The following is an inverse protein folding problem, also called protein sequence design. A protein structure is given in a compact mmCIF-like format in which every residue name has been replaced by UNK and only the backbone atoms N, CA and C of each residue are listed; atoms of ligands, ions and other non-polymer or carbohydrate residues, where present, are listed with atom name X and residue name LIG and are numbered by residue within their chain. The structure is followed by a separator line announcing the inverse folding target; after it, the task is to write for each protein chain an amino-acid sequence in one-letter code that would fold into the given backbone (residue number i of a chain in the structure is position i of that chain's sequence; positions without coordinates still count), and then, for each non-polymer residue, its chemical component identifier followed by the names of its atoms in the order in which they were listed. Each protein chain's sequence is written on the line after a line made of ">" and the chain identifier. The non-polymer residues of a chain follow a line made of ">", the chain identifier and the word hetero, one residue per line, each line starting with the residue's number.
data_IF_724720255570
#
_entry.id   IF_724720255570
#
_cell.length_a   1.000
_cell.length_b   1.000
_cell.length_c   1.000
_cell.angle_alpha   90.00
_cell.angle_beta   90.00
_cell.angle_gamma   90.00
#
_symmetry.space_group_name_H-M   'P 1'
#
loop_
_entity.id
_entity.type
_entity.pdbx_description
1 polymer ?
#
# COMPACT_ATOMS: atom_id res chain seq x y z
N UNK A 1 -43.03 -23.81 -2.04
CA UNK A 1 -41.43 -23.34 -2.28
C UNK A 1 -40.62 -22.36 -3.53
N UNK A 2 -39.88 -21.97 -2.36
CA UNK A 2 -39.41 -21.09 -2.84
C UNK A 2 -38.14 -21.44 -3.81
N UNK A 3 -38.22 -21.26 -4.91
CA UNK A 3 -37.17 -20.93 -6.03
C UNK A 3 -35.07 -21.10 -5.13
N UNK A 4 -34.86 -21.98 -4.54
CA UNK A 4 -33.80 -21.43 -4.27
C UNK A 4 -32.74 -21.64 -5.18
N UNK A 5 -33.22 -21.68 -6.19
CA UNK A 5 -32.18 -21.55 -7.22
C UNK A 5 -31.52 -19.96 -8.29
N UNK A 6 -33.10 -19.52 -7.97
CA UNK A 6 -33.22 -18.11 -8.17
C UNK A 6 -31.88 -17.42 -7.18
N UNK A 7 -32.09 -17.44 -5.97
CA UNK A 7 -31.45 -16.69 -4.94
C UNK A 7 -29.87 -16.84 -5.08
N UNK A 8 -29.46 -18.47 -5.46
CA UNK A 8 -27.89 -18.58 -6.39
C UNK A 8 -27.71 -17.78 -7.49
N UNK A 9 -28.10 -17.47 -7.89
CA UNK A 9 -27.97 -16.75 -9.21
C UNK A 9 -27.51 -15.10 -8.79
N UNK A 10 -29.08 -14.94 -8.72
CA UNK A 10 -28.62 -13.50 -7.49
C UNK A 10 -27.75 -13.37 -6.70
N UNK A 11 -27.03 -14.08 -5.94
CA UNK A 11 -25.97 -14.17 -5.24
C UNK A 11 -24.83 -14.04 -6.00
N UNK A 12 -25.05 -14.88 -6.79
CA UNK A 12 -23.50 -14.86 -8.11
C UNK A 12 -23.36 -13.44 -9.04
N UNK A 13 -24.88 -12.90 -9.26
CA UNK A 13 -24.45 -11.58 -10.38
C UNK A 13 -24.20 -10.29 -9.02
N UNK A 14 -24.20 -10.74 -7.83
CA UNK A 14 -23.68 -9.79 -6.50
C UNK A 14 -22.51 -9.51 -6.73
N UNK A 15 -22.15 -11.38 -6.60
CA UNK A 15 -20.57 -11.01 -6.28
C UNK A 15 -19.67 -10.82 -7.27
N UNK A 16 -20.18 -10.54 -8.28
CA UNK A 16 -19.74 -10.40 -9.68
C UNK A 16 -19.26 -8.75 -9.80
N UNK A 17 -20.57 -8.14 -10.09
CA UNK A 17 -20.87 -6.73 -9.05
C UNK A 17 -20.00 -6.06 -8.60
N UNK A 18 -19.58 -6.64 -7.28
CA UNK A 18 -18.66 -6.38 -6.57
C UNK A 18 -17.62 -6.50 -6.80
N UNK A 19 -16.95 -7.47 -7.77
CA UNK A 19 -15.60 -7.96 -7.45
C UNK A 19 -15.13 -6.56 -9.04
N UNK A 20 -15.97 -6.47 -9.69
CA UNK A 20 -16.19 -5.45 -10.85
C UNK A 20 -15.82 -3.90 -10.41
N UNK A 21 -16.98 -2.99 -9.58
CA UNK A 21 -17.08 -2.16 -8.98
C UNK A 21 -15.33 -2.03 -7.68
N UNK A 22 -15.01 -3.37 -7.64
CA UNK A 22 -13.86 -3.40 -6.63
C UNK A 22 -12.75 -3.66 -7.35
N UNK A 23 -12.12 -3.83 -8.75
CA UNK A 23 -10.87 -3.93 -9.52
C UNK A 23 -10.56 -2.34 -9.31
N UNK A 24 -9.38 -2.69 -8.32
CA UNK A 24 -8.20 -1.47 -8.34
C UNK A 24 -8.24 -1.00 -9.37
N UNK A 25 -8.28 0.04 -10.11
CA UNK A 25 -7.32 0.99 -10.85
C UNK A 25 -5.93 0.71 -10.58
N UNK A 26 -5.45 0.48 -11.71
CA UNK A 26 -4.01 0.16 -11.73
C UNK A 26 -3.47 1.78 -11.46
N UNK A 27 -3.20 2.26 -10.44
CA UNK A 27 -2.39 3.64 -10.23
C UNK A 27 -1.59 3.60 -11.03
N UNK A 28 -1.50 3.92 -12.04
CA UNK A 28 -0.74 4.96 -12.65
C UNK A 28 0.66 6.00 -12.32
N UNK A 29 1.18 5.21 -11.23
CA UNK A 29 2.08 6.09 -10.58
C UNK A 29 3.23 5.30 -9.96
N UNK A 30 4.03 5.05 -11.31
CA UNK A 30 4.77 4.25 -11.45
C UNK A 30 6.20 5.34 -11.42
N UNK A 31 6.43 6.39 -10.87
CA UNK A 31 7.42 7.38 -10.46
C UNK A 31 7.83 7.08 -9.29
N UNK A 32 7.55 6.35 -8.15
CA UNK A 32 7.77 6.44 -6.93
C UNK A 32 9.46 6.33 -6.45
N UNK A 33 10.05 5.07 -7.34
CA UNK A 33 11.13 4.94 -7.09
C UNK A 33 12.42 6.21 -7.35
N UNK A 34 11.80 7.37 -7.71
CA UNK A 34 12.31 8.22 -8.02
C UNK A 34 13.13 9.83 -6.93
N UNK A 35 12.17 9.36 -5.85
CA UNK A 35 12.58 10.13 -4.60
C UNK A 35 13.47 9.16 -3.75
N UNK A 36 14.07 8.29 -4.10
CA UNK A 36 14.76 7.62 -3.24
C UNK A 36 16.13 7.32 -4.00
N UNK A 37 16.41 7.63 -5.08
CA UNK A 37 17.83 7.07 -6.07
C UNK A 37 19.07 7.97 -5.29
N UNK A 38 19.01 9.10 -4.72
CA UNK A 38 19.90 9.64 -4.04
C UNK A 38 20.39 9.33 -3.14
N UNK A 39 19.69 8.26 -1.89
CA UNK A 39 19.86 8.15 -0.74
C UNK A 39 20.81 6.89 -0.35
N UNK A 40 21.16 6.92 0.67
CA UNK A 40 22.25 5.63 1.17
C UNK A 40 21.15 4.79 1.61
N UNK A 41 21.03 3.37 0.95
CA UNK A 41 20.64 2.41 1.09
C UNK A 41 20.69 2.23 3.08
N UNK A 42 21.71 2.47 3.97
CA UNK A 42 21.67 2.06 5.25
C UNK A 42 21.13 2.75 5.86
N UNK A 43 21.10 4.40 5.73
CA UNK A 43 20.29 5.01 6.15
C UNK A 43 18.33 5.08 5.46
N UNK A 44 18.28 4.78 4.46
CA UNK A 44 16.95 4.51 4.88
C UNK A 44 16.53 3.26 5.16
N UNK A 45 17.20 2.36 5.55
CA UNK A 45 16.40 1.11 6.99
C UNK A 45 17.02 2.03 8.18
N UNK A 46 17.36 2.51 8.69
CA UNK A 46 17.35 3.20 9.32
C UNK A 46 16.19 4.41 9.91
N UNK A 47 15.59 4.79 8.93
CA UNK A 47 14.65 5.84 9.18
C UNK A 47 13.41 4.64 8.88
N UNK A 48 13.06 3.82 7.71
CA UNK A 48 12.59 2.42 7.96
C UNK A 48 11.84 2.30 9.29
N UNK A 49 13.07 1.93 9.95
CA UNK A 49 13.21 1.10 11.70
C UNK A 49 12.30 2.45 12.64
N UNK A 50 12.47 3.71 11.73
CA UNK A 50 11.62 4.45 13.35
C UNK A 50 10.34 4.90 12.79
N UNK A 51 9.84 4.39 11.92
CA UNK A 51 8.09 4.44 11.03
C UNK A 51 7.76 3.81 12.07
N UNK A 52 6.27 4.32 12.67
CA UNK A 52 5.03 3.74 13.10
C UNK A 52 4.85 2.08 12.35
N UNK A 53 4.73 1.11 13.34
CA UNK A 53 4.44 -0.04 12.68
C UNK A 53 3.52 -0.14 11.63
N UNK A 54 2.53 0.48 11.96
CA UNK A 54 1.69 0.11 10.65
C UNK A 54 1.98 0.28 9.29
N UNK A 55 2.64 1.93 9.02
CA UNK A 55 3.05 2.61 8.39
C UNK A 55 4.77 1.63 7.41
N UNK A 56 5.87 1.25 8.78
CA UNK A 56 6.57 0.40 8.32
C UNK A 56 6.38 -1.06 7.55
N UNK A 57 5.48 -1.85 8.06
CA UNK A 57 4.58 -2.90 7.36
C UNK A 57 4.50 -3.05 6.03
N UNK A 58 3.25 -1.80 6.09
CA UNK A 58 2.83 -1.37 4.47
C UNK A 58 3.96 -1.03 3.76
N UNK A 59 4.95 -0.55 4.23
CA UNK A 59 6.43 0.14 3.25
C UNK A 59 7.17 -1.57 2.55
N UNK A 60 7.52 -2.19 4.20
CA UNK A 60 8.09 -3.34 3.50
C UNK A 60 7.95 -3.99 2.29
N UNK A 61 6.66 -4.51 2.57
CA UNK A 61 5.70 -5.10 1.77
C UNK A 61 5.50 -4.76 0.34
N UNK A 62 5.44 -3.54 0.21
CA UNK A 62 5.28 -2.86 -1.50
C UNK A 62 6.84 -2.90 -1.68
N UNK A 63 7.69 -2.15 -1.12
CA UNK A 63 9.15 -1.93 -1.27
C UNK A 63 10.26 -2.84 -1.41
N UNK A 64 10.15 -3.58 -0.91
CA UNK A 64 11.20 -4.55 -0.55
C UNK A 64 10.74 -5.99 -0.93
N UNK A 65 9.20 -6.44 -0.65
CA UNK A 65 8.96 -7.67 -0.69
C UNK A 65 8.06 -7.69 -2.22
N UNK A 66 7.66 -6.64 -2.87
CA UNK A 66 7.20 -6.09 -3.93
C UNK A 66 5.40 -6.70 -4.01
N UNK A 67 5.13 -6.72 -2.74
CA UNK A 67 3.70 -6.88 -2.78
C UNK A 67 2.73 -6.13 -3.27
N UNK A 68 1.82 -6.06 -4.03
CA UNK A 68 0.66 -5.35 -4.51
C UNK A 68 -0.05 -4.77 -2.92
N UNK A 69 -0.72 -3.65 -3.64
CA UNK A 69 -1.61 -2.93 -2.27
C UNK A 69 -2.83 -4.20 -1.44
N UNK A 70 -3.63 -5.11 -2.85
CA UNK A 70 -4.31 -5.84 -2.60
C UNK A 70 -3.66 -7.12 -1.55
N UNK A 71 -2.61 -7.69 -2.20
CA UNK A 71 -1.93 -8.58 -1.10
C UNK A 71 -1.59 -8.27 -0.15
N UNK A 72 -1.35 -7.20 0.24
CA UNK A 72 -0.93 -6.83 1.71
C UNK A 72 -1.95 -6.00 2.33
N UNK A 73 -3.44 -5.88 2.03
CA UNK A 73 -4.63 -5.63 2.35
C UNK A 73 -5.05 -7.07 2.95
N UNK A 74 -5.03 -7.86 2.51
CA UNK A 74 -5.34 -9.38 2.81
C UNK A 74 -4.38 -9.85 3.79
N UNK A 75 -2.82 -9.88 3.89
CA UNK A 75 -2.25 -10.11 4.66
C UNK A 75 -2.43 -9.72 5.89
N UNK A 76 -2.42 -8.48 6.17
CA UNK A 76 -2.84 -7.44 6.82
C UNK A 76 -3.89 -7.31 7.77
N UNK A 77 -5.38 -7.72 6.66
CA UNK A 77 -6.77 -7.90 7.10
C UNK A 77 -7.12 -6.03 7.09
N UNK A 78 -6.79 -5.42 6.32
CA UNK A 78 -6.57 -4.34 6.17
C UNK A 78 -7.29 -3.92 4.47
N UNK A 79 -8.54 -3.14 4.82
CA UNK A 79 -8.31 -2.33 3.00
C UNK A 79 -7.25 -2.24 2.19
N UNK A 80 -7.32 -2.31 0.84
CA UNK A 80 -6.63 -1.37 -0.19
C UNK A 80 -6.13 -0.51 0.57
N UNK A 81 -7.49 0.68 0.61
CA UNK A 81 -6.87 1.87 0.46
C UNK A 81 -6.35 1.99 1.77
N UNK A 82 -6.40 1.81 2.76
CA UNK A 82 -5.55 1.26 4.18
C UNK A 82 -4.28 1.25 3.59
N UNK A 83 -4.17 0.64 2.73
CA UNK A 83 -2.71 0.33 2.30
C UNK A 83 -2.09 1.10 1.67
N UNK A 84 -2.92 1.97 0.73
CA UNK A 84 -2.27 3.23 -0.19
C UNK A 84 -2.01 3.91 0.57
N UNK A 85 -3.15 4.51 1.38
CA UNK A 85 -2.69 5.68 2.56
C UNK A 85 -1.86 5.57 3.78
N UNK A 86 -1.55 4.23 4.22
CA UNK A 86 -0.53 3.77 5.34
C UNK A 86 1.02 4.40 4.09
N UNK A 87 1.05 3.74 3.42
CA UNK A 87 2.02 3.58 2.36
C UNK A 87 2.32 5.54 2.05
N UNK A 88 1.39 6.08 1.65
CA UNK A 88 1.52 7.51 1.57
C UNK A 88 2.20 7.84 2.59
N UNK A 89 1.72 7.99 4.01
CA UNK A 89 2.11 8.50 5.43
C UNK A 89 3.35 8.05 5.78
N UNK A 90 3.92 6.53 5.67
CA UNK A 90 5.22 6.08 5.46
C UNK A 90 6.31 7.30 4.47
N UNK A 91 5.95 7.43 3.27
CA UNK A 91 6.61 8.00 2.53
C UNK A 91 6.93 9.64 3.03
N UNK A 92 5.72 10.46 3.32
CA UNK A 92 5.84 11.46 4.35
C UNK A 92 6.48 11.60 5.21
N UNK A 93 6.85 10.75 5.70
CA UNK A 93 7.72 10.78 6.94
C UNK A 93 9.10 10.49 6.79
N UNK A 94 9.37 9.67 5.89
CA UNK A 94 10.90 9.47 5.20
C UNK A 94 11.12 10.84 4.90
N UNK A 95 10.45 10.87 3.85
CA UNK A 95 11.17 12.33 2.80
C UNK A 95 10.91 13.98 4.00
N UNK A 96 10.27 13.96 4.95
CA UNK A 96 10.91 14.73 6.23
C UNK A 96 11.83 14.39 7.27
N UNK A 97 12.09 13.50 7.38
CA UNK A 97 13.42 13.09 8.03
C UNK A 97 14.77 13.13 6.99
N UNK A 98 14.41 13.01 5.06
CA UNK A 98 15.45 13.09 4.65
C UNK A 98 15.97 14.41 4.52
N UNK A 99 14.92 15.44 4.52
CA UNK A 99 15.08 17.26 4.28
C UNK A 99 15.82 17.45 5.50
N UNK A 100 15.47 16.63 6.96
CA UNK A 100 16.91 17.08 7.73
C UNK A 100 17.68 16.87 7.71
N UNK A 101 18.19 15.91 7.44
CA UNK A 101 19.77 15.45 7.08
C UNK A 101 20.45 16.38 5.62
N UNK A 102 19.48 16.76 4.86
CA UNK A 102 20.12 17.40 3.58
C UNK A 102 20.59 19.26 4.48
N UNK A 103 19.96 19.75 5.37
CA UNK A 103 19.81 20.63 5.94
C UNK A 103 21.14 20.47 6.96
N UNK A 104 21.48 19.30 7.61
CA UNK A 104 22.37 19.42 8.97
C UNK A 104 24.03 19.04 7.76
N UNK A 105 23.73 18.78 6.80
CA UNK A 105 25.45 18.65 6.17
C UNK A 105 25.64 19.58 5.77
N UNK A 106 24.85 20.90 5.37
CA UNK A 106 25.38 22.24 4.93
C UNK A 106 25.90 22.94 6.13
#
# INVERSE_FOLDING_TARGET
>A
MVNLNLEKYRQKEIWLTEIEENMPLIDEEDNDLKDFQNINYQDLIQYVQNLPTQYRQVFNLYVFEEYTHNEIAENLKISPGTSKSNLSRAREILRKELLKLKHKAE
#
